data_IF_566199379147
#
_entry.id   IF_566199379147
#
_cell.length_a   1.000
_cell.length_b   1.000
_cell.length_c   1.000
_cell.angle_alpha   90.00
_cell.angle_beta   90.00
_cell.angle_gamma   90.00
#
_symmetry.space_group_name_H-M   'P 1'
#
loop_
_entity.id
_entity.type
_entity.pdbx_description
1 polymer ?
#
# COMPACT_ATOMS: atom_id res chain seq x y z
N UNK A 1 -4.92 20.87 16.35
CA UNK A 1 -3.90 21.41 16.88
C UNK A 1 -3.45 20.87 18.30
N UNK A 2 -2.08 20.80 18.30
CA UNK A 2 -1.72 20.16 19.86
C UNK A 2 -1.97 21.27 20.86
N UNK A 3 -2.42 20.62 22.03
CA UNK A 3 -3.08 21.59 23.23
C UNK A 3 -2.02 21.09 24.20
N UNK A 4 -0.44 21.51 24.67
CA UNK A 4 -0.09 21.15 25.56
C UNK A 4 -0.49 21.36 26.69
N UNK A 5 -1.89 22.73 27.20
CA UNK A 5 -2.57 22.59 28.24
C UNK A 5 -3.33 22.15 28.88
N UNK A 6 -3.63 20.56 27.98
CA UNK A 6 -4.51 19.62 28.51
C UNK A 6 -3.57 18.50 28.07
N UNK A 7 -2.90 18.07 29.56
CA UNK A 7 -1.93 16.89 29.73
C UNK A 7 -1.94 15.71 29.26
N UNK A 8 -3.22 15.09 29.37
CA UNK A 8 -3.37 13.92 28.68
C UNK A 8 -4.08 14.07 27.56
N UNK A 9 -4.30 15.03 26.92
CA UNK A 9 -5.01 14.63 25.06
C UNK A 9 -3.85 14.99 24.86
N UNK A 10 -2.61 15.72 25.73
CA UNK A 10 -1.44 15.85 24.95
C UNK A 10 -0.55 14.80 24.69
N UNK A 11 -0.54 13.85 26.02
CA UNK A 11 0.51 12.39 26.11
C UNK A 11 0.02 11.48 24.54
N UNK A 12 -1.38 11.60 24.59
CA UNK A 12 -2.32 10.57 23.66
C UNK A 12 -1.56 11.12 22.48
N UNK A 13 -1.69 12.80 21.73
CA UNK A 13 -1.49 13.63 20.56
C UNK A 13 0.00 13.15 20.26
N UNK A 14 1.33 12.80 21.29
CA UNK A 14 2.58 12.85 20.96
C UNK A 14 2.97 11.49 20.41
N UNK A 15 1.89 10.45 20.48
CA UNK A 15 2.09 8.65 20.08
C UNK A 15 1.58 9.05 18.51
N UNK A 16 0.53 10.43 18.34
CA UNK A 16 -0.12 10.26 16.76
C UNK A 16 0.93 10.46 15.79
N UNK A 17 0.61 9.64 14.66
CA UNK A 17 1.55 9.41 13.81
C UNK A 17 1.91 10.76 12.83
N UNK A 18 0.78 11.73 13.21
CA UNK A 18 1.37 13.25 12.40
C UNK A 18 2.36 13.87 13.15
N UNK A 19 2.61 13.69 14.86
CA UNK A 19 3.73 14.16 15.64
C UNK A 19 5.21 13.88 15.16
N UNK A 20 5.45 12.74 15.16
CA UNK A 20 6.10 11.84 14.34
C UNK A 20 7.26 12.66 12.88
N UNK A 21 6.15 13.16 12.36
CA UNK A 21 6.33 13.88 11.13
C UNK A 21 6.64 15.12 11.26
N UNK A 22 5.86 15.97 12.11
CA UNK A 22 5.84 17.09 11.93
C UNK A 22 6.81 17.88 13.01
N UNK A 23 7.09 16.71 13.92
CA UNK A 23 8.71 17.27 14.70
C UNK A 23 10.04 17.43 13.36
N UNK A 24 10.05 16.45 12.58
CA UNK A 24 11.01 15.96 12.11
C UNK A 24 11.06 16.86 10.52
N UNK A 25 9.84 17.66 10.27
CA UNK A 25 10.12 18.74 8.66
C UNK A 25 8.73 18.47 8.30
N UNK A 26 8.54 18.87 6.84
CA UNK A 26 7.47 19.00 6.41
C UNK A 26 7.42 18.42 4.83
N UNK A 27 8.86 17.57 4.34
CA UNK A 27 8.85 17.02 3.17
C UNK A 27 9.21 15.76 3.85
N UNK A 28 8.64 14.73 2.95
CA UNK A 28 9.12 13.43 4.12
C UNK A 28 9.10 12.38 2.18
N UNK A 29 10.03 11.58 2.40
CA UNK A 29 9.95 10.17 1.26
C UNK A 29 9.63 9.01 1.98
N UNK A 30 8.90 8.14 1.03
CA UNK A 30 8.87 6.49 1.16
C UNK A 30 9.31 5.67 0.03
N UNK A 31 9.47 4.63 0.70
CA UNK A 31 10.41 3.86 -0.96
C UNK A 31 9.34 3.63 -1.32
N UNK A 32 7.98 3.11 -1.27
CA UNK A 32 6.98 2.26 -2.49
C UNK A 32 5.91 3.40 -1.92
N UNK A 33 5.24 2.64 -3.23
CA UNK A 33 3.37 3.06 -2.73
C UNK A 33 2.33 2.46 -1.92
N UNK A 34 2.82 1.68 -0.93
CA UNK A 34 2.19 1.30 0.03
C UNK A 34 2.06 1.49 1.48
N UNK A 35 3.45 2.07 1.32
CA UNK A 35 4.05 3.12 2.27
C UNK A 35 3.34 4.43 2.60
N UNK A 36 3.39 4.73 1.50
CA UNK A 36 2.81 5.92 1.10
C UNK A 36 1.12 6.35 1.29
N UNK A 37 0.70 5.10 0.70
CA UNK A 37 -0.79 4.88 0.86
C UNK A 37 -1.11 4.92 2.28
N UNK A 38 -0.52 3.89 2.91
CA UNK A 38 -1.05 3.71 4.29
C UNK A 38 -0.58 5.05 5.40
N UNK A 39 0.71 5.60 4.76
CA UNK A 39 0.60 7.29 5.71
C UNK A 39 -0.86 8.06 5.17
N UNK A 40 -1.13 8.25 3.73
CA UNK A 40 -2.06 9.04 3.78
C UNK A 40 -3.32 8.30 3.94
N UNK A 41 -3.73 7.36 4.67
CA UNK A 41 -4.71 6.84 5.02
C UNK A 41 -5.23 7.31 6.92
N UNK A 42 -3.53 7.24 7.36
CA UNK A 42 -3.60 7.93 8.50
C UNK A 42 -3.79 8.84 8.98
N UNK A 43 -3.18 9.82 8.14
CA UNK A 43 -3.17 11.33 8.03
C UNK A 43 -5.15 11.33 8.03
N UNK A 44 -5.51 10.63 6.57
CA UNK A 44 -6.75 10.91 6.75
C UNK A 44 -7.57 10.81 8.01
N UNK A 45 -7.77 9.12 8.77
CA UNK A 45 -8.07 9.12 9.83
C UNK A 45 -7.77 10.48 11.27
N UNK A 46 -6.70 11.21 10.97
CA UNK A 46 -6.57 12.26 11.58
C UNK A 46 -6.92 13.35 11.20
N UNK A 47 -7.73 13.02 10.24
CA UNK A 47 -8.42 14.51 10.06
C UNK A 47 -8.11 15.68 9.04
N UNK A 48 -6.60 15.04 8.40
CA UNK A 48 -5.76 15.71 7.59
C UNK A 48 -6.55 15.64 6.00
N UNK A 49 -7.13 16.88 5.12
CA UNK A 49 -6.86 16.97 3.75
C UNK A 49 -6.07 16.51 2.91
N UNK A 50 -6.39 15.42 2.46
CA UNK A 50 -4.76 14.37 1.55
C UNK A 50 -5.17 14.59 0.12
N UNK A 51 -4.61 15.40 -0.47
CA UNK A 51 -4.36 15.32 -1.82
C UNK A 51 -3.31 14.49 -2.47
N UNK A 52 -3.65 13.71 -3.06
CA UNK A 52 -2.52 12.23 -3.88
C UNK A 52 -2.78 12.82 -5.80
N UNK A 53 -1.76 12.68 -5.69
CA UNK A 53 -1.32 12.70 -7.19
C UNK A 53 -0.12 11.69 -7.86
N UNK A 54 -0.18 10.93 -9.04
CA UNK A 54 0.03 10.00 -9.30
C UNK A 54 0.78 10.69 -10.55
N UNK A 55 2.21 10.82 -10.15
CA UNK A 55 3.14 11.24 -11.11
C UNK A 55 3.70 10.39 -11.95
N UNK A 56 3.78 8.85 -12.09
CA UNK A 56 4.13 7.97 -12.78
C UNK A 56 3.99 8.01 -14.20
N UNK A 57 2.89 8.94 -14.93
CA UNK A 57 3.21 8.44 -16.05
C UNK A 57 3.71 10.82 -16.54
N UNK A 58 4.37 11.17 -15.65
CA UNK A 58 4.84 12.52 -16.55
C UNK A 58 5.63 12.62 -16.83
N UNK A 59 5.46 13.06 -18.46
CA UNK A 59 6.29 13.41 -19.63
C UNK A 59 6.70 14.78 -19.65
N UNK A 60 6.37 15.85 -18.85
CA UNK A 60 7.14 17.27 -18.96
C UNK A 60 6.57 17.93 -17.41
N UNK A 61 7.03 18.98 -17.47
CA UNK A 61 6.87 19.57 -16.09
C UNK A 61 5.79 20.48 -16.04
N UNK A 62 5.02 20.47 -17.39
CA UNK A 62 3.65 21.01 -17.63
C UNK A 62 3.00 19.98 -16.88
N UNK A 63 2.60 18.76 -17.17
CA UNK A 63 2.11 17.64 -16.49
C UNK A 63 1.91 17.43 -15.00
N UNK A 64 2.91 17.84 -14.78
CA UNK A 64 3.21 18.06 -13.03
C UNK A 64 2.15 19.32 -12.64
N UNK A 65 2.37 20.63 -13.61
CA UNK A 65 1.91 21.56 -12.99
C UNK A 65 0.43 21.77 -13.31
N UNK A 66 -0.09 20.87 -14.52
CA UNK A 66 -1.38 20.22 -14.73
C UNK A 66 -2.08 19.11 -13.21
N UNK A 67 -1.33 18.46 -13.00
CA UNK A 67 -1.59 17.53 -11.65
C UNK A 67 -1.83 18.50 -10.44
N UNK A 68 -1.06 19.32 -10.19
CA UNK A 68 -1.11 20.13 -8.69
C UNK A 68 -2.03 21.12 -9.30
N UNK A 69 -2.85 21.89 -10.16
CA UNK A 69 -3.78 22.53 -9.87
C UNK A 69 -4.71 21.78 -10.62
N UNK A 70 -4.99 20.65 -10.96
CA UNK A 70 -6.20 19.69 -10.77
C UNK A 70 -6.45 19.70 -8.81
N UNK A 71 -5.64 18.83 -8.49
CA UNK A 71 -5.67 18.33 -7.08
C UNK A 71 -5.52 19.79 -6.36
N UNK A 72 -5.21 20.74 -6.31
CA UNK A 72 -5.11 21.55 -5.41
C UNK A 72 -6.04 22.76 -5.77
N UNK A 73 -7.05 22.30 -7.32
CA UNK A 73 -7.95 23.24 -6.88
C UNK A 73 -7.28 24.91 -7.41
N UNK A 74 -6.09 24.54 -8.02
CA UNK A 74 -5.70 26.08 -8.38
C UNK A 74 -6.31 27.38 -9.34
N UNK A 75 -6.61 28.15 -9.30
CA UNK A 75 -7.12 29.22 -10.02
C UNK A 75 -6.69 29.04 -11.36
N UNK A 76 -7.68 29.64 -12.71
CA UNK A 76 -7.28 29.38 -13.90
C UNK A 76 -6.19 30.88 -14.18
N UNK A 77 -6.04 31.43 -13.51
CA UNK A 77 -4.82 31.99 -13.69
C UNK A 77 -3.15 31.87 -13.36
N UNK A 78 -3.56 30.81 -12.77
CA UNK A 78 -2.04 29.73 -12.35
C UNK A 78 -0.97 29.93 -13.63
N UNK A 79 0.12 30.81 -13.43
CA UNK A 79 1.02 30.63 -14.55
C UNK A 79 2.17 29.39 -15.21
N UNK A 80 1.89 28.27 -14.08
CA UNK A 80 2.38 26.86 -14.76
C UNK A 80 3.98 27.14 -14.38
N UNK A 81 4.38 27.67 -13.64
CA UNK A 81 6.37 27.84 -13.01
C UNK A 81 6.55 27.85 -11.86
N UNK A 82 7.82 28.12 -11.52
CA UNK A 82 7.85 27.67 -10.23
C UNK A 82 7.50 28.90 -8.92
N UNK A 83 7.85 30.34 -9.53
CA UNK A 83 7.71 31.43 -9.22
C UNK A 83 5.94 31.03 -8.28
N UNK A 84 4.73 31.61 -9.97
CA UNK A 84 3.66 31.45 -9.68
C UNK A 84 3.33 30.11 -9.16
N UNK A 85 3.59 28.37 -9.04
CA UNK A 85 3.52 27.80 -7.54
C UNK A 85 4.10 28.00 -6.18
N UNK A 86 4.75 28.66 -6.08
CA UNK A 86 5.28 29.59 -4.90
C UNK A 86 3.71 30.21 -4.35
N UNK A 87 3.27 31.32 -4.85
CA UNK A 87 2.49 32.16 -5.00
C UNK A 87 1.30 31.05 -4.34
N UNK A 88 0.49 30.40 -5.44
CA UNK A 88 -0.55 29.94 -5.11
C UNK A 88 -0.65 28.62 -4.16
N UNK A 89 0.76 28.36 -3.85
CA UNK A 89 0.68 27.59 -2.13
C UNK A 89 0.98 28.31 -1.21
N UNK A 90 1.23 29.70 -1.34
CA UNK A 90 1.01 30.55 -0.31
C UNK A 90 -0.61 30.88 0.18
N UNK A 91 -1.42 30.92 -0.78
CA UNK A 91 -2.98 30.50 -0.77
C UNK A 91 -3.05 29.90 -0.45
N UNK A 92 -2.99 28.16 -0.82
CA UNK A 92 -3.10 27.46 0.13
C UNK A 92 -2.80 27.51 1.33
N UNK A 93 -1.71 27.38 1.84
CA UNK A 93 -1.08 28.19 3.71
C UNK A 93 -2.23 28.82 4.35
N UNK A 94 -2.61 29.73 3.70
CA UNK A 94 -3.67 30.89 4.03
C UNK A 94 -5.05 30.29 3.60
N UNK A 95 -5.26 29.29 3.58
CA UNK A 95 -7.19 29.26 3.50
C UNK A 95 -7.62 29.23 2.24
N UNK A 96 -7.04 29.72 1.28
CA UNK A 96 -7.97 30.45 0.32
C UNK A 96 -8.39 29.28 -0.68
N UNK A 97 -7.58 28.27 -0.83
CA UNK A 97 -8.47 27.36 -1.99
C UNK A 97 -7.27 25.76 -1.80
N UNK A 98 -7.81 25.04 -1.83
CA UNK A 98 -7.06 23.44 -1.85
C UNK A 98 -6.33 23.19 -0.76
N UNK A 99 -7.09 23.60 0.78
CA UNK A 99 -7.19 23.68 1.96
C UNK A 99 -8.64 23.78 2.38
N UNK A 100 -8.66 23.48 3.90
CA UNK A 100 -10.15 23.70 4.54
C UNK A 100 -9.91 24.09 5.97
N UNK A 101 -9.97 25.15 6.56
CA UNK A 101 -9.55 25.62 7.97
C UNK A 101 -10.01 24.46 8.50
N UNK A 102 -11.58 23.65 8.60
CA UNK A 102 -12.36 22.37 9.20
C UNK A 102 -11.30 21.47 9.70
N UNK A 103 -10.34 21.63 9.01
CA UNK A 103 -9.16 19.70 8.77
C UNK A 103 -7.84 20.23 9.79
N UNK A 104 -7.79 19.15 9.97
CA UNK A 104 -6.41 19.27 10.66
C UNK A 104 -5.21 19.90 10.14
N UNK A 105 -5.01 19.82 9.08
CA UNK A 105 -3.77 20.43 8.15
C UNK A 105 -4.63 20.18 6.40
N UNK A 106 -3.34 20.19 5.71
CA UNK A 106 -3.10 19.95 4.47
C UNK A 106 -1.95 18.88 4.12
N UNK A 107 -2.25 17.47 3.38
CA UNK A 107 -1.22 17.28 3.18
C UNK A 107 -1.12 16.96 1.16
N UNK A 108 -0.53 17.20 0.41
CA UNK A 108 0.23 16.90 -0.17
C UNK A 108 1.28 15.64 -0.60
N UNK A 109 0.31 13.87 -1.49
CA UNK A 109 1.30 13.08 -1.62
C UNK A 109 0.96 13.03 -3.13
N UNK A 110 2.25 12.60 -3.43
CA UNK A 110 3.10 11.95 -4.89
C UNK A 110 3.77 10.93 -4.70
N UNK A 111 2.99 10.46 -5.62
CA UNK A 111 2.98 8.70 -5.88
C UNK A 111 4.22 9.04 -7.60
N UNK A 112 5.05 8.38 -7.96
CA UNK A 112 6.46 7.98 -8.80
C UNK A 112 7.17 9.06 -8.74
N UNK A 113 7.22 10.15 -8.19
CA UNK A 113 8.25 11.42 -7.79
C UNK A 113 9.30 11.19 -8.71
N UNK A 114 10.19 9.63 -8.87
CA UNK A 114 11.29 9.72 -9.68
C UNK A 114 11.66 10.10 -11.10
N UNK A 115 9.91 10.12 -11.52
CA UNK A 115 9.48 10.31 -13.07
C UNK A 115 9.85 11.67 -12.93
N UNK A 116 9.81 13.04 -12.34
CA UNK A 116 10.10 14.38 -12.19
C UNK A 116 11.07 14.69 -12.08
N UNK A 117 12.31 13.63 -11.22
CA UNK A 117 13.77 13.66 -11.03
C UNK A 117 14.46 13.12 -12.28
N UNK A 118 13.29 12.70 -13.07
CA UNK A 118 14.04 11.78 -14.64
C UNK A 118 13.92 12.92 -15.24
N UNK A 119 12.97 13.57 -15.38
CA UNK A 119 12.53 14.78 -16.16
C UNK A 119 13.72 15.73 -16.00
N UNK A 120 13.81 16.59 -15.03
CA UNK A 120 14.61 17.80 -14.45
C UNK A 120 14.65 17.52 -12.70
N UNK A 121 15.80 17.12 -12.57
CA UNK A 121 16.42 17.04 -10.78
C UNK A 121 16.14 18.45 -10.38
N UNK A 122 16.47 19.76 -11.20
CA UNK A 122 16.77 20.93 -10.37
C UNK A 122 14.98 21.02 -10.12
N UNK A 123 14.18 21.38 -11.11
CA UNK A 123 12.62 21.08 -10.71
C UNK A 123 12.39 20.31 -10.36
N UNK A 124 12.01 19.05 -9.82
CA UNK A 124 12.13 18.02 -8.89
C UNK A 124 12.42 18.83 -7.26
N UNK A 125 13.42 19.38 -6.90
CA UNK A 125 13.78 19.94 -5.83
C UNK A 125 13.36 21.56 -5.64
N UNK A 126 13.01 21.88 -6.40
CA UNK A 126 12.59 22.94 -6.33
C UNK A 126 10.95 23.25 -6.01
N UNK A 127 10.40 22.35 -6.51
CA UNK A 127 9.00 22.38 -6.09
C UNK A 127 9.01 21.45 -4.79
N UNK A 128 9.60 20.59 -4.00
CA UNK A 128 9.88 20.86 -2.81
C UNK A 128 10.01 21.69 -1.96
N UNK A 129 11.07 22.40 -2.23
CA UNK A 129 11.15 23.53 -1.85
C UNK A 129 10.16 24.75 -1.74
N UNK A 130 9.69 24.95 -2.84
CA UNK A 130 8.56 25.42 -2.16
C UNK A 130 7.11 25.43 -1.56
N UNK A 131 7.22 24.03 -1.78
CA UNK A 131 6.13 23.38 -0.54
C UNK A 131 6.96 23.25 0.76
N UNK A 132 8.18 23.24 1.05
CA UNK A 132 8.48 22.82 2.10
C UNK A 132 8.29 24.67 3.15
N UNK A 133 8.65 25.82 1.63
CA UNK A 133 9.09 27.50 2.50
C UNK A 133 7.52 28.08 2.95
N UNK A 134 6.04 27.08 1.83
CA UNK A 134 4.94 27.78 2.27
C UNK A 134 4.28 26.82 3.20
N UNK A 135 4.75 25.61 4.07
CA UNK A 135 4.27 25.03 5.02
C UNK A 135 4.62 25.66 5.98
N UNK A 136 6.05 26.19 6.09
CA UNK A 136 6.61 27.15 7.01
C UNK A 136 5.40 28.20 7.24
N UNK A 137 5.00 29.06 6.20
CA UNK A 137 4.47 30.25 6.34
C UNK A 137 2.88 29.71 7.09
N UNK A 138 2.34 28.63 6.44
CA UNK A 138 1.51 28.16 7.00
C UNK A 138 1.11 27.67 8.57
N UNK A 139 2.55 27.65 8.77
CA UNK A 139 2.73 27.00 10.27
C UNK A 139 1.95 28.21 11.01
N UNK A 140 2.30 29.78 10.67
CA UNK A 140 1.74 31.05 11.56
C UNK A 140 0.39 31.01 11.44
N UNK A 141 -0.24 30.58 10.22
CA UNK A 141 -2.01 30.12 10.46
C UNK A 141 -2.20 29.54 11.61
N UNK A 142 -1.41 28.60 11.86
CA UNK A 142 -2.15 27.07 12.70
C UNK A 142 -2.36 26.41 11.85
N UNK A 143 -1.81 26.27 9.99
CA UNK A 143 -2.04 25.29 9.30
C UNK A 143 -0.69 24.21 9.30
N UNK A 144 -1.03 22.71 9.53
CA UNK A 144 0.30 21.95 9.54
C UNK A 144 -0.27 21.39 7.57
N UNK A 145 0.65 22.04 7.15
CA UNK A 145 1.02 21.49 5.67
C UNK A 145 2.26 20.03 5.45
N UNK A 146 2.37 19.00 4.87
CA UNK A 146 3.00 18.03 4.76
C UNK A 146 2.98 17.22 3.04
N UNK A 147 4.47 17.50 2.82
CA UNK A 147 4.36 16.96 1.65
C UNK A 147 4.70 15.61 1.83
N UNK A 148 4.55 14.40 0.70
CA UNK A 148 4.72 12.93 1.04
C UNK A 148 5.18 12.71 -0.49
N UNK A 149 6.29 12.23 -0.30
CA UNK A 149 7.01 11.46 -2.17
C UNK A 149 7.54 10.20 -2.22
N UNK A 150 6.80 9.43 -2.85
CA UNK A 150 7.46 8.13 -3.34
C UNK A 150 8.78 8.14 -3.68
N UNK A 151 9.60 7.90 -3.98
CA UNK A 151 11.01 7.67 -4.78
C UNK A 151 11.53 7.01 -3.81
N UNK A 152 12.25 6.01 -4.81
CA UNK A 152 12.96 4.73 -5.05
C UNK A 152 14.56 5.06 -4.82
N UNK A 153 14.94 5.40 -3.83
CA UNK A 153 16.67 5.72 -3.13
C UNK A 153 17.31 6.72 -3.69
N UNK A 154 16.62 7.64 -4.82
CA UNK A 154 17.06 8.85 -5.34
C UNK A 154 17.38 10.19 -3.92
N UNK A 155 18.63 10.06 -3.66
CA UNK A 155 18.76 11.13 -2.90
C UNK A 155 18.11 12.62 -3.25
N UNK A 156 17.10 13.59 -2.61
CA UNK A 156 16.41 14.51 -3.28
C UNK A 156 17.11 15.42 -2.38
N UNK A 157 18.37 15.41 -1.89
CA UNK A 157 19.12 16.34 -1.26
C UNK A 157 18.41 17.35 0.43
N UNK A 158 18.87 17.95 0.82
CA UNK A 158 18.12 19.21 1.87
C UNK A 158 17.63 20.22 0.81
N UNK A 159 15.91 20.00 1.63
CA UNK A 159 15.09 20.28 1.05
C UNK A 159 14.15 21.68 1.64
N UNK A 160 14.39 23.03 1.74
CA UNK A 160 14.17 23.98 2.57
C UNK A 160 15.22 24.09 3.63
N UNK A 161 16.94 23.96 3.28
CA UNK A 161 17.69 23.76 4.34
C UNK A 161 17.30 22.31 5.57
N UNK A 162 16.43 21.71 5.46
CA UNK A 162 16.57 20.48 5.87
C UNK A 162 16.56 18.78 5.35
N UNK A 163 17.06 17.89 5.54
CA UNK A 163 17.14 16.85 5.04
C UNK A 163 16.09 15.97 4.65
N UNK A 164 15.82 15.23 3.61
CA UNK A 164 14.50 14.47 3.10
C UNK A 164 14.52 13.73 4.35
N UNK A 165 14.05 13.18 4.65
CA UNK A 165 13.74 12.22 5.76
C UNK A 165 12.79 11.28 5.67
N UNK A 166 13.23 10.06 5.79
CA UNK A 166 12.27 8.78 5.23
C UNK A 166 11.15 8.88 6.27
N UNK A 167 9.72 8.94 5.76
CA UNK A 167 8.37 9.00 6.85
C UNK A 167 7.97 8.06 7.29
N UNK A 168 7.48 8.16 8.77
CA UNK A 168 7.49 6.90 9.40
C UNK A 168 6.31 5.95 9.17
N UNK A 169 6.69 4.62 9.11
CA UNK A 169 6.11 3.30 8.62
C UNK A 169 5.61 2.85 9.47
N UNK A 170 3.76 2.59 9.42
CA UNK A 170 3.30 2.13 11.01
C UNK A 170 2.40 0.67 10.52
N UNK A 171 2.62 0.79 9.41
CA UNK A 171 1.79 -0.74 9.10
C UNK A 171 2.71 -1.17 7.93
N UNK A 172 2.53 -3.14 8.54
CA UNK A 172 3.40 -3.36 7.33
C UNK A 172 2.47 -4.19 6.55
N UNK A 173 3.55 -3.91 5.47
CA UNK A 173 3.11 -4.40 4.25
C UNK A 173 2.23 -5.66 4.07
N UNK A 174 1.03 -6.03 3.34
CA UNK A 174 0.71 -7.50 3.30
C UNK A 174 1.75 -8.30 2.46
N UNK A 175 1.83 -9.43 3.07
CA UNK A 175 2.68 -10.40 2.47
C UNK A 175 1.84 -11.58 1.30
N UNK A 176 1.98 -10.93 0.27
CA UNK A 176 2.48 -10.46 -0.84
C UNK A 176 1.84 -8.98 -0.83
N UNK A 177 3.51 -7.94 -0.95
CA UNK A 177 3.13 -7.11 -1.23
C UNK A 177 1.72 -6.69 -2.24
N UNK A 178 1.15 -5.65 -2.58
CA UNK A 178 -0.47 -5.20 -3.45
C UNK A 178 -0.10 -3.81 -3.92
N UNK A 179 -0.29 -3.68 -4.88
CA UNK A 179 0.07 -4.47 -6.24
C UNK A 179 1.43 -5.34 -5.91
N UNK A 180 1.39 -6.65 -6.49
CA UNK A 180 2.59 -7.48 -6.47
C UNK A 180 3.23 -6.83 -8.25
N UNK A 181 4.15 -7.16 -8.69
CA UNK A 181 4.70 -6.44 -10.30
C UNK A 181 5.65 -7.41 -10.82
N UNK A 182 5.91 -7.76 -12.15
CA UNK A 182 7.00 -8.95 -13.07
C UNK A 182 7.75 -9.83 -12.29
N UNK A 183 8.57 -8.98 -10.94
CA UNK A 183 9.42 -9.04 -11.02
C UNK A 183 9.32 -9.97 -9.15
N UNK A 184 8.39 -9.70 -8.69
CA UNK A 184 7.97 -10.17 -7.79
C UNK A 184 7.52 -12.47 -7.98
N UNK A 185 7.72 -13.17 -6.87
CA UNK A 185 7.34 -14.26 -6.90
C UNK A 185 6.27 -14.40 -5.42
N UNK A 186 5.23 -14.69 -6.21
CA UNK A 186 4.11 -14.51 -5.32
C UNK A 186 4.11 -16.64 -4.56
N UNK A 187 4.21 -16.90 -3.57
CA UNK A 187 3.71 -18.21 -3.17
C UNK A 187 2.40 -18.53 -2.26
N UNK A 188 1.28 -19.08 -3.19
CA UNK A 188 0.56 -19.33 -2.56
C UNK A 188 -0.02 -20.73 -2.08
N UNK A 189 -0.37 -20.87 -0.30
CA UNK A 189 -0.07 -22.32 0.53
C UNK A 189 -1.93 -22.79 0.47
N UNK A 190 -1.99 -23.56 -0.40
CA UNK A 190 -3.29 -24.18 0.17
C UNK A 190 -2.76 -25.31 1.31
N UNK A 191 -3.89 -25.21 2.56
CA UNK A 191 -3.70 -26.16 3.66
C UNK A 191 -5.04 -27.11 3.09
N UNK A 192 -4.62 -28.91 3.04
CA UNK A 192 -5.83 -29.45 2.91
C UNK A 192 -6.00 -31.19 3.38
N UNK A 193 -7.13 -31.70 3.83
CA UNK A 193 -7.14 -33.21 4.42
C UNK A 193 -6.99 -34.04 3.21
N UNK A 194 -6.01 -34.79 2.64
CA UNK A 194 -6.28 -35.82 1.86
C UNK A 194 -5.22 -37.07 1.80
N UNK A 195 -5.74 -37.89 1.22
CA UNK A 195 -4.97 -39.38 1.10
C UNK A 195 -4.14 -39.09 0.03
N UNK A 196 -3.30 -39.72 0.13
CA UNK A 196 -2.21 -39.49 -1.05
C UNK A 196 -2.49 -39.86 -2.67
N UNK A 197 -3.29 -40.98 -2.52
CA UNK A 197 -4.28 -40.36 -3.98
C UNK A 197 -5.19 -39.74 -4.29
N UNK A 198 -5.73 -39.37 -3.13
CA UNK A 198 -6.90 -38.01 -2.84
C UNK A 198 -5.49 -37.05 -3.67
N UNK A 199 -4.45 -36.65 -2.94
CA UNK A 199 -3.52 -34.84 -3.39
C UNK A 199 -3.14 -35.21 -4.93
N UNK A 200 -3.35 -36.46 -5.88
CA UNK A 200 -2.79 -36.12 -7.06
C UNK A 200 -4.19 -36.26 -7.63
N UNK A 201 -5.29 -36.45 -7.71
CA UNK A 201 -6.46 -36.32 -7.94
C UNK A 201 -6.75 -34.64 -7.69
N UNK A 202 -6.55 -34.14 -6.62
CA UNK A 202 -7.15 -32.49 -5.95
C UNK A 202 -6.21 -31.81 -6.74
N UNK A 203 -4.92 -32.12 -7.20
CA UNK A 203 -3.99 -31.60 -7.91
C UNK A 203 -4.38 -31.25 -9.80
N UNK A 204 -5.08 -32.53 -10.25
CA UNK A 204 -4.83 -32.49 -11.54
C UNK A 204 -6.54 -31.55 -11.53
N UNK A 205 -7.37 -31.79 -10.94
CA UNK A 205 -8.72 -31.25 -10.81
C UNK A 205 -8.66 -29.39 -10.20
N UNK A 206 -7.57 -29.12 -9.38
CA UNK A 206 -6.72 -27.45 -9.35
C UNK A 206 -6.82 -27.09 -10.10
N UNK A 207 -5.64 -27.79 -11.45
CA UNK A 207 -4.99 -27.30 -12.51
C UNK A 207 -6.42 -26.45 -13.37
N UNK A 208 -7.42 -26.90 -13.71
CA UNK A 208 -8.33 -26.39 -14.72
C UNK A 208 -8.49 -24.79 -13.86
N UNK A 209 -9.05 -25.10 -12.81
CA UNK A 209 -9.61 -24.18 -11.95
C UNK A 209 -8.82 -22.81 -12.37
N UNK A 210 -7.14 -23.11 -11.67
CA UNK A 210 -6.23 -22.20 -11.35
C UNK A 210 -6.14 -21.68 -13.12
N UNK A 211 -6.46 -21.98 -13.94
CA UNK A 211 -6.09 -21.81 -15.51
C UNK A 211 -6.79 -20.78 -15.54
N UNK A 212 -7.80 -21.12 -15.45
CA UNK A 212 -9.35 -19.83 -15.62
C UNK A 212 -9.37 -18.84 -14.56
N UNK A 213 -8.83 -18.81 -13.19
CA UNK A 213 -8.86 -17.86 -12.50
C UNK A 213 -7.79 -16.99 -12.31
N UNK A 214 -6.81 -17.82 -12.93
CA UNK A 214 -5.32 -17.01 -13.29
C UNK A 214 -5.14 -16.48 -14.56
N UNK A 215 -6.12 -16.77 -15.75
CA UNK A 215 -5.84 -16.42 -17.31
C UNK A 215 -5.54 -15.26 -17.18
N UNK A 216 -5.90 -13.91 -16.14
CA UNK A 216 -5.41 -12.66 -16.69
C UNK A 216 -4.01 -12.45 -15.78
N UNK A 217 -3.18 -13.37 -15.44
CA UNK A 217 -2.11 -12.86 -14.19
C UNK A 217 -1.11 -14.01 -15.03
N UNK A 218 -0.17 -13.66 -15.67
CA UNK A 218 1.24 -13.74 -16.33
C UNK A 218 1.63 -15.03 -16.00
N UNK A 219 2.46 -16.09 -15.10
CA UNK A 219 2.99 -17.16 -15.34
C UNK A 219 2.72 -17.87 -13.82
N UNK A 220 2.17 -18.92 -13.75
CA UNK A 220 1.87 -19.51 -12.90
C UNK A 220 1.80 -21.09 -12.93
N UNK A 221 2.41 -21.89 -11.43
CA UNK A 221 2.81 -22.91 -11.66
C UNK A 221 2.73 -23.86 -10.27
N UNK A 222 2.19 -24.75 -10.37
CA UNK A 222 1.58 -25.85 -8.88
C UNK A 222 3.28 -25.89 -8.64
N UNK A 223 3.84 -25.94 -7.40
CA UNK A 223 5.68 -26.59 -7.62
C UNK A 223 5.32 -27.71 -6.62
N UNK A 224 4.45 -28.03 -6.07
CA UNK A 224 4.37 -29.40 -5.09
C UNK A 224 3.38 -29.42 -4.62
N UNK A 225 3.20 -30.75 -3.71
CA UNK A 225 2.90 -31.22 -2.57
C UNK A 225 3.61 -31.83 -1.70
N UNK A 226 3.52 -31.02 -0.42
CA UNK A 226 4.10 -32.09 0.38
C UNK A 226 3.16 -32.39 1.88
N UNK A 227 3.62 -33.10 3.02
CA UNK A 227 2.98 -33.31 3.97
C UNK A 227 3.00 -32.01 5.15
N UNK A 228 2.37 -31.26 5.37
CA UNK A 228 2.19 -30.44 6.69
C UNK A 228 3.06 -30.88 7.47
N UNK A 229 3.93 -30.06 8.44
CA UNK A 229 4.89 -30.46 9.59
C UNK A 229 3.55 -30.82 10.69
N UNK A 230 4.67 -31.55 11.37
CA UNK A 230 3.82 -32.50 12.58
C UNK A 230 2.88 -31.48 13.95
N UNK A 231 3.83 -30.16 14.03
CA UNK A 231 3.65 -29.26 14.84
C UNK A 231 2.03 -28.46 14.01
N UNK A 232 2.44 -28.12 12.65
CA UNK A 232 1.47 -27.47 12.11
C UNK A 232 0.08 -28.23 11.63
N UNK A 233 0.13 -29.19 11.58
CA UNK A 233 -1.00 -30.24 11.81
C UNK A 233 -1.94 -30.53 13.13
N UNK A 234 -1.21 -30.14 14.35
CA UNK A 234 -1.66 -30.19 15.73
C UNK A 234 -1.75 -28.95 15.88
N UNK A 235 -1.09 -27.59 15.62
CA UNK A 235 -1.74 -26.21 15.52
C UNK A 235 -3.45 -26.21 14.30
N UNK A 236 -3.48 -26.76 13.50
CA UNK A 236 -4.57 -26.46 12.74
C UNK A 236 -5.40 -27.41 13.16
N UNK A 237 -5.50 -28.66 13.56
CA UNK A 237 -6.42 -29.95 14.72
C UNK A 237 -7.52 -28.94 15.25
N UNK A 238 -6.92 -27.99 16.26
CA UNK A 238 -7.34 -27.04 17.31
C UNK A 238 -8.53 -26.29 16.93
N UNK A 239 -8.60 -25.82 15.65
CA UNK A 239 -9.72 -25.05 14.68
C UNK A 239 -10.74 -25.50 13.89
N UNK A 240 -10.62 -27.05 13.98
CA UNK A 240 -11.36 -28.33 13.44
C UNK A 240 -13.00 -28.14 13.99
N UNK A 241 -13.79 -27.85 14.19
CA UNK A 241 -15.17 -28.30 14.44
C UNK A 241 -15.38 -30.06 14.50
N UNK A 242 -14.69 -30.86 13.71
CA UNK A 242 -14.89 -32.38 13.44
C UNK A 242 -13.16 -32.66 13.41
N UNK A 243 -12.73 -34.16 13.88
CA UNK A 243 -11.46 -34.82 13.79
C UNK A 243 -11.32 -35.06 12.43
N UNK A 244 -10.30 -34.95 11.26
CA UNK A 244 -10.00 -35.50 10.52
C UNK A 244 -10.60 -36.81 9.86
N UNK A 245 -10.89 -37.12 8.61
CA UNK A 245 -11.44 -38.32 8.21
C UNK A 245 -10.14 -39.53 7.68
N UNK A 246 -10.57 -40.82 8.21
CA UNK A 246 -9.41 -41.79 8.61
C UNK A 246 -8.36 -41.90 7.28
N UNK A 247 -6.92 -42.12 7.49
CA UNK A 247 -6.47 -42.20 6.04
C UNK A 247 -6.18 -41.04 5.67
N UNK A 248 -6.28 -40.15 6.01
CA UNK A 248 -5.89 -38.32 5.74
C UNK A 248 -4.89 -37.68 6.48
N UNK A 249 -3.94 -36.80 5.75
CA UNK A 249 -3.01 -35.97 6.32
C UNK A 249 -3.20 -34.75 5.88
N UNK A 250 -2.83 -33.36 6.65
CA UNK A 250 -2.61 -32.82 6.14
C UNK A 250 -1.45 -32.17 5.16
N UNK A 251 -1.79 -31.68 3.95
CA UNK A 251 -1.37 -31.57 2.99
C UNK A 251 -1.25 -30.27 2.40
N UNK A 252 0.38 -29.79 2.16
CA UNK A 252 0.11 -28.33 1.82
C UNK A 252 0.39 -28.15 0.21
N UNK A 253 -0.34 -27.56 -0.56
CA UNK A 253 -0.34 -27.39 -2.43
C UNK A 253 0.72 -26.06 -2.44
N UNK A 254 1.23 -25.74 -2.73
CA UNK A 254 2.05 -24.67 -2.86
C UNK A 254 1.71 -24.33 -4.90
N UNK A 255 1.67 -23.06 -4.96
CA UNK A 255 1.25 -22.36 -6.35
C UNK A 255 2.06 -21.26 -6.42
N UNK A 256 3.31 -21.08 -7.24
CA UNK A 256 3.85 -19.70 -7.67
C UNK A 256 3.42 -19.27 -8.82
N UNK A 257 2.91 -17.54 -8.20
CA UNK A 257 2.80 -16.71 -9.34
C UNK A 257 3.57 -15.65 -9.29
N UNK A 258 3.81 -15.73 -10.95
CA UNK A 258 5.15 -14.59 -11.28
C UNK A 258 4.15 -13.80 -12.39
N UNK A 259 3.90 -12.06 -11.98
CA UNK A 259 3.08 -11.44 -12.65
C UNK A 259 2.56 -10.02 -11.97
N UNK A 260 1.88 -9.36 -13.08
CA UNK A 260 1.02 -8.49 -12.22
C UNK A 260 -0.27 -8.28 -11.32
N UNK A 261 -0.34 -8.46 -10.55
CA UNK A 261 -1.85 -8.25 -9.65
C UNK A 261 -2.23 -7.34 -8.89
N UNK A 262 -3.75 -7.01 -8.48
CA UNK A 262 -3.84 -6.28 -7.28
C UNK A 262 -4.75 -7.64 -6.38
N UNK A 263 -5.07 -7.04 -5.02
CA UNK A 263 -6.20 -7.63 -3.97
C UNK A 263 -7.34 -8.14 -4.76
N UNK A 264 -7.76 -8.31 -5.89
CA UNK A 264 -8.71 -9.03 -6.60
C UNK A 264 -7.87 -10.98 -6.23
N UNK A 265 -6.80 -11.27 -6.36
CA UNK A 265 -6.18 -11.99 -6.28
C UNK A 265 -5.83 -12.92 -5.24
N UNK A 266 -5.87 -12.01 -4.11
CA UNK A 266 -6.05 -11.65 -2.58
C UNK A 266 -6.96 -12.80 -1.92
N UNK A 267 -8.05 -13.14 -2.39
CA UNK A 267 -9.05 -13.92 -2.39
C UNK A 267 -9.31 -15.13 -2.79
N UNK A 268 -8.26 -15.71 -3.37
CA UNK A 268 -8.37 -17.51 -3.09
C UNK A 268 -8.53 -17.85 -2.30
N UNK A 269 -8.53 -18.03 -1.40
CA UNK A 269 -9.37 -18.99 -0.01
C UNK A 269 -10.58 -18.73 -0.10
N UNK A 270 -11.17 -17.77 -0.39
CA UNK A 270 -12.99 -17.73 0.23
C UNK A 270 -13.63 -17.74 -0.99
N UNK A 271 -13.18 -17.85 -2.55
CA UNK A 271 -13.79 -17.91 -3.40
C UNK A 271 -13.81 -18.97 -4.46
N UNK A 272 -12.66 -19.85 -4.10
CA UNK A 272 -12.31 -21.50 -4.82
C UNK A 272 -13.38 -21.94 -4.59
N UNK A 273 -13.87 -23.15 -5.76
CA UNK A 273 -15.03 -24.20 -5.45
C UNK A 273 -14.37 -25.42 -5.45
N UNK A 274 -14.61 -25.83 -4.26
CA UNK A 274 -14.86 -27.14 -3.60
C UNK A 274 -14.54 -28.33 -4.68
N UNK A 275 -13.36 -28.59 -4.72
CA UNK A 275 -13.07 -29.69 -5.89
C UNK A 275 -12.86 -30.85 -4.97
N UNK A 276 -13.69 -31.78 -5.04
CA UNK A 276 -13.59 -32.79 -4.45
C UNK A 276 -14.05 -34.43 -5.94
N UNK A 277 -13.92 -35.22 -5.51
CA UNK A 277 -14.26 -36.15 -6.96
C UNK A 277 -15.48 -37.43 -6.41
N UNK A 278 -16.60 -36.51 -6.95
CA UNK A 278 -17.85 -37.42 -7.29
C UNK A 278 -18.53 -37.57 -5.88
N UNK A 279 -19.21 -36.58 -4.77
CA UNK A 279 -20.18 -36.86 -3.94
C UNK A 279 -20.71 -35.35 -3.43
N UNK A 280 -22.51 -35.45 -3.79
CA UNK A 280 -23.13 -34.54 -2.63
C UNK A 280 -22.36 -33.05 -2.17
N UNK A 281 -22.57 -32.31 -2.97
CA UNK A 281 -22.16 -30.96 -2.37
C UNK A 281 -22.76 -30.42 -1.61
N UNK A 282 -23.40 -31.02 -0.64
CA UNK A 282 -24.61 -30.65 0.73
C UNK A 282 -23.59 -30.89 2.04
N UNK A 283 -22.60 -31.92 2.12
CA UNK A 283 -22.00 -32.59 3.00
C UNK A 283 -20.54 -31.93 3.55
N UNK A 284 -20.05 -31.50 2.60
CA UNK A 284 -18.68 -30.99 2.74
C UNK A 284 -18.67 -29.75 2.45
N UNK A 285 -19.25 -28.33 2.89
CA UNK A 285 -19.10 -27.28 3.17
C UNK A 285 -18.86 -27.39 4.74
N UNK A 286 -19.28 -28.34 5.62
CA UNK A 286 -17.92 -27.80 7.09
C UNK A 286 -17.59 -28.68 7.18
N UNK A 287 -16.40 -29.15 6.01
CA UNK A 287 -15.04 -29.85 6.30
C UNK A 287 -14.33 -29.18 5.85
N UNK A 288 -13.69 -28.56 4.95
CA UNK A 288 -12.56 -28.18 4.81
C UNK A 288 -12.20 -26.84 5.01
N UNK A 289 -11.89 -26.41 6.08
CA UNK A 289 -10.62 -24.85 6.25
C UNK A 289 -9.62 -24.53 4.59
N UNK A 290 -9.99 -23.68 3.87
CA UNK A 290 -9.08 -23.58 3.13
C UNK A 290 -8.41 -22.55 3.77
N UNK A 291 -7.38 -22.00 3.88
CA UNK A 291 -6.81 -21.06 4.71
C UNK A 291 -5.04 -21.35 3.43
N UNK A 292 -5.31 -19.91 3.05
CA UNK A 292 -4.25 -19.58 1.56
C UNK A 292 -2.99 -19.00 2.42
N UNK A 293 -2.07 -19.40 2.92
CA UNK A 293 -1.17 -18.89 3.61
C UNK A 293 0.14 -18.43 2.32
N UNK A 294 0.58 -17.24 2.82
CA UNK A 294 1.11 -16.49 1.84
C UNK A 294 2.51 -16.55 2.16
N UNK A 295 3.41 -16.19 1.12
CA UNK A 295 4.83 -15.78 0.94
C UNK A 295 5.54 -14.79 0.07
N UNK A 296 5.59 -13.98 -0.40
CA UNK A 296 6.44 -13.22 -1.29
C UNK A 296 8.27 -13.01 -0.88
N UNK A 297 8.74 -13.43 -2.24
CA UNK A 297 10.40 -13.31 -1.98
C UNK A 297 10.17 -12.87 -3.11
N UNK A 298 11.45 -11.11 -2.64
CA UNK A 298 11.80 -10.80 -4.08
C UNK A 298 13.23 -11.47 -4.30
N UNK A 299 13.66 -11.50 -5.95
CA UNK A 299 14.72 -11.90 -6.52
C UNK A 299 15.94 -10.54 -6.37
#
# INVERSE_FOLDING_TARGET
MFDPTNRELFVDQRQQFDWSLLQNGQVFRYDNGFELDSACVRLGDLGYLVHRIDGSRWTSADDMHAAFAAAMSFPSYYGRNLDALSDVLSDVAAYSYGSDPVTTGTVLAIAGYDTLVQIDRRTARLVLDCFARQARLAGLYAHPMLCLVESSGTDLGPVGGLDVYRGSVWDVAPDPPDPFGDTDIVEFMIQIYLSDAGAVEYVAALRPVLADFLADVGRWQILGVSSASESTAQARAQFRGEPPPAGTRLMEVFIGVRGAGTSRFSVMGSSMPFIGPTCDSSRWRRRCSVEAVRRATRL
#
